data_IF_290767007619
#
_entry.id   IF_290767007619
#
_cell.length_a   1.000
_cell.length_b   1.000
_cell.length_c   1.000
_cell.angle_alpha   90.00
_cell.angle_beta   90.00
_cell.angle_gamma   90.00
#
_symmetry.space_group_name_H-M   'P 1'
#
loop_
_entity.id
_entity.type
_entity.pdbx_description
1 polymer ?
#
# COMPACT_ATOMS: atom_id res chain seq x y z
N UNK A 1 -30.33 -17.60 50.79
CA UNK A 1 -30.20 -18.35 49.64
C UNK A 1 -31.10 -18.14 48.57
N UNK A 2 -31.13 -17.47 47.72
CA UNK A 2 -30.07 -17.34 46.71
C UNK A 2 -30.14 -15.97 45.70
N UNK A 3 -29.17 -15.48 46.24
CA UNK A 3 -28.80 -14.24 45.79
C UNK A 3 -27.85 -15.13 44.23
N UNK A 4 -28.18 -14.88 42.93
CA UNK A 4 -27.51 -15.05 41.83
C UNK A 4 -28.45 -16.14 41.26
N UNK A 5 -29.70 -16.13 40.49
CA UNK A 5 -30.11 -16.35 39.42
C UNK A 5 -30.20 -15.06 38.22
N UNK A 6 -28.62 -15.00 38.26
CA UNK A 6 -29.30 -14.25 36.54
C UNK A 6 -28.98 -15.29 35.94
N UNK A 7 -30.44 -15.84 35.20
CA UNK A 7 -30.77 -16.04 34.18
C UNK A 7 -30.32 -15.36 32.91
N UNK A 8 -28.67 -16.05 32.40
CA UNK A 8 -27.98 -15.71 31.52
C UNK A 8 -29.47 -15.79 30.02
N UNK A 9 -30.01 -14.52 30.24
CA UNK A 9 -30.60 -14.92 28.31
C UNK A 9 -29.72 -14.93 27.42
N UNK A 10 -29.68 -16.40 26.76
CA UNK A 10 -29.09 -16.85 25.82
C UNK A 10 -29.96 -15.93 24.53
N UNK A 11 -29.37 -15.31 23.85
CA UNK A 11 -29.87 -14.66 22.91
C UNK A 11 -29.94 -15.47 21.46
N UNK A 12 -29.89 -16.59 21.11
CA UNK A 12 -28.94 -17.12 19.70
C UNK A 12 -28.22 -16.04 19.52
N UNK A 13 -27.54 -16.66 17.74
CA UNK A 13 -27.16 -16.12 16.91
C UNK A 13 -27.16 -16.66 15.77
N UNK A 14 -26.88 -16.12 14.39
CA UNK A 14 -27.26 -16.64 13.27
C UNK A 14 -25.79 -16.24 12.65
N UNK A 15 -24.63 -17.18 12.18
CA UNK A 15 -23.89 -17.25 11.20
C UNK A 15 -24.42 -17.85 9.88
N UNK A 16 -23.42 -16.93 8.69
CA UNK A 16 -23.78 -16.52 7.65
C UNK A 16 -22.33 -17.18 6.85
N UNK A 17 -22.33 -18.00 6.41
CA UNK A 17 -21.08 -18.46 5.49
C UNK A 17 -21.29 -18.81 4.28
N UNK A 18 -20.33 -17.87 3.63
CA UNK A 18 -19.97 -18.11 1.95
C UNK A 18 -19.35 -19.15 1.21
N UNK A 19 -19.99 -19.89 0.14
CA UNK A 19 -19.54 -20.97 -0.37
C UNK A 19 -18.00 -20.29 -1.49
N UNK A 20 -16.92 -20.81 -1.99
CA UNK A 20 -15.87 -21.20 -2.79
C UNK A 20 -15.82 -22.15 -3.57
N UNK A 21 -15.12 -22.04 -4.76
CA UNK A 21 -14.45 -23.29 -5.34
C UNK A 21 -14.23 -24.29 -4.35
N UNK A 22 -13.52 -24.10 -3.40
CA UNK A 22 -12.82 -25.12 -2.33
C UNK A 22 -13.87 -25.65 -1.53
N UNK A 23 -15.24 -25.05 -1.16
CA UNK A 23 -16.23 -25.64 0.14
C UNK A 23 -16.33 -24.26 0.43
N UNK A 24 -16.94 -24.30 1.70
CA UNK A 24 -17.46 -23.50 2.62
C UNK A 24 -16.22 -22.44 3.14
N UNK A 25 -15.91 -21.46 3.27
CA UNK A 25 -15.30 -20.26 3.63
C UNK A 25 -15.54 -20.33 5.37
N UNK A 26 -14.48 -20.74 6.12
CA UNK A 26 -14.34 -20.82 7.24
C UNK A 26 -14.89 -20.01 8.15
N UNK A 27 -14.53 -18.93 8.18
CA UNK A 27 -14.67 -17.45 8.79
C UNK A 27 -16.24 -16.82 8.34
N UNK A 28 -16.99 -16.30 9.16
CA UNK A 28 -18.31 -16.10 8.71
C UNK A 28 -18.73 -14.59 8.37
N UNK A 29 -19.31 -14.52 7.04
CA UNK A 29 -19.43 -13.20 6.46
C UNK A 29 -19.93 -12.21 7.52
N UNK A 30 -21.45 -13.04 7.96
CA UNK A 30 -22.21 -12.04 8.91
C UNK A 30 -22.70 -12.72 10.21
N UNK A 31 -22.43 -12.20 10.83
CA UNK A 31 -22.87 -13.09 12.19
C UNK A 31 -24.41 -11.85 12.69
N UNK A 32 -25.23 -12.56 12.99
CA UNK A 32 -26.91 -11.79 13.28
C UNK A 32 -26.73 -12.01 14.75
N UNK A 33 -27.04 -11.24 15.62
CA UNK A 33 -27.43 -11.72 17.31
C UNK A 33 -28.48 -10.56 17.24
N UNK A 34 -29.45 -10.68 18.41
CA UNK A 34 -30.46 -9.88 18.82
C UNK A 34 -29.90 -8.72 18.62
N UNK A 35 -28.94 -8.09 19.82
CA UNK A 35 -28.82 -7.26 19.64
C UNK A 35 -28.59 -5.76 18.41
N UNK A 36 -28.28 -6.72 17.18
CA UNK A 36 -27.96 -6.24 16.11
C UNK A 36 -29.55 -5.82 14.96
N UNK A 37 -30.32 -6.49 15.98
CA UNK A 37 -31.68 -6.10 15.09
C UNK A 37 -32.18 -4.85 15.09
N UNK A 38 -33.46 -4.39 14.90
CA UNK A 38 -33.72 -2.50 15.13
C UNK A 38 -34.42 -2.84 16.63
N UNK A 39 -34.06 -1.45 17.03
CA UNK A 39 -34.86 -0.87 18.13
C UNK A 39 -36.10 -1.69 18.81
N UNK A 40 -37.10 -1.84 17.69
CA UNK A 40 -38.90 -2.12 17.80
C UNK A 40 -38.43 -3.41 18.31
N UNK A 41 -37.82 -4.42 17.86
CA UNK A 41 -37.82 -5.65 17.98
C UNK A 41 -36.38 -6.59 18.89
N UNK A 42 -35.88 -5.67 19.20
CA UNK A 42 -34.33 -6.33 19.30
C UNK A 42 -34.86 -6.86 20.93
N UNK A 43 -35.43 -6.60 21.51
CA UNK A 43 -36.11 -7.01 23.27
C UNK A 43 -36.83 -7.98 23.47
N UNK A 44 -37.75 -8.20 22.23
CA UNK A 44 -39.16 -9.24 21.97
C UNK A 44 -38.57 -10.77 21.19
N UNK A 45 -36.95 -10.47 21.00
CA UNK A 45 -36.20 -11.65 20.28
C UNK A 45 -35.51 -12.58 21.36
N UNK A 46 -35.50 -14.04 21.94
CA UNK A 46 -34.85 -14.93 22.40
C UNK A 46 -34.57 -16.03 21.24
N UNK A 47 -34.21 -17.07 21.71
CA UNK A 47 -33.62 -18.04 20.95
C UNK A 47 -33.70 -17.64 19.67
N UNK A 48 -32.86 -17.05 19.12
CA UNK A 48 -32.84 -16.27 17.86
C UNK A 48 -32.10 -17.50 17.00
N UNK A 49 -32.55 -17.94 15.65
CA UNK A 49 -32.37 -18.43 15.07
C UNK A 49 -31.99 -20.27 15.64
N UNK A 50 -33.03 -20.73 16.37
CA UNK A 50 -33.43 -21.72 16.77
C UNK A 50 -33.83 -22.98 15.52
N UNK A 51 -34.71 -22.61 14.84
CA UNK A 51 -35.15 -23.21 13.67
C UNK A 51 -34.87 -22.08 11.97
N UNK A 52 -34.38 -22.51 11.20
CA UNK A 52 -33.90 -21.35 10.02
C UNK A 52 -34.26 -22.24 9.02
N UNK A 53 -35.44 -21.34 7.91
CA UNK A 53 -35.37 -21.88 6.71
C UNK A 53 -34.90 -20.43 5.47
N UNK A 54 -34.30 -20.91 4.18
CA UNK A 54 -33.77 -20.02 3.44
C UNK A 54 -33.46 -20.45 2.24
N UNK A 55 -33.50 -19.62 1.19
CA UNK A 55 -33.19 -20.00 -0.88
C UNK A 55 -34.26 -20.06 -1.31
N UNK A 56 -35.32 -19.27 -0.86
CA UNK A 56 -36.61 -18.74 -1.32
C UNK A 56 -36.56 -17.06 -1.14
N UNK A 57 -37.05 -16.54 -2.73
CA UNK A 57 -36.28 -15.24 -2.80
C UNK A 57 -38.36 -14.86 -2.68
N UNK A 58 -38.65 -13.81 -1.30
CA UNK A 58 -39.89 -13.66 -1.08
C UNK A 58 -40.24 -11.87 -1.88
N UNK A 59 -39.37 -11.33 -2.33
CA UNK A 59 -39.69 -9.92 -2.61
C UNK A 59 -39.15 -9.67 -4.04
N UNK A 60 -39.00 -10.58 -5.12
CA UNK A 60 -38.38 -10.82 -6.20
C UNK A 60 -37.27 -10.01 -6.58
N UNK A 61 -36.28 -9.68 -5.77
CA UNK A 61 -35.14 -8.82 -6.06
C UNK A 61 -34.11 -9.57 -6.59
N UNK A 62 -33.97 -11.33 -7.15
CA UNK A 62 -32.91 -11.85 -7.21
C UNK A 62 -32.33 -12.63 -5.98
N UNK A 63 -32.53 -12.21 -4.84
CA UNK A 63 -31.51 -13.22 -3.73
C UNK A 63 -32.58 -13.51 -2.12
N UNK A 64 -32.09 -14.75 -2.43
CA UNK A 64 -32.74 -15.91 -1.44
C UNK A 64 -32.64 -14.79 0.23
N UNK A 65 -34.25 -15.03 0.70
CA UNK A 65 -34.02 -14.37 1.85
C UNK A 65 -33.99 -15.72 3.29
N UNK A 66 -33.77 -15.26 4.58
CA UNK A 66 -34.01 -16.36 5.51
C UNK A 66 -34.58 -15.70 6.62
N UNK A 67 -35.72 -16.74 7.39
CA UNK A 67 -36.86 -17.00 8.21
C UNK A 67 -36.38 -17.50 9.31
N UNK A 68 -36.14 -17.09 10.11
CA UNK A 68 -36.22 -17.50 11.90
C UNK A 68 -37.00 -17.85 12.93
N UNK A 69 -37.30 -18.58 13.09
CA UNK A 69 -38.45 -19.58 14.19
C UNK A 69 -37.78 -19.03 15.41
N UNK A 70 -38.31 -18.55 16.45
CA UNK A 70 -37.50 -17.56 17.46
C UNK A 70 -38.87 -18.76 18.70
N UNK A 71 -38.70 -19.70 18.97
CA UNK A 71 -39.93 -20.13 20.13
C UNK A 71 -40.21 -19.73 21.36
N UNK A 72 -38.97 -19.53 21.54
CA UNK A 72 -39.24 -18.78 23.26
C UNK A 72 -40.32 -17.30 22.99
N UNK A 73 -39.80 -16.59 22.25
CA UNK A 73 -40.81 -15.52 21.86
C UNK A 73 -41.96 -15.59 21.26
N UNK A 74 -42.29 -16.70 20.84
CA UNK A 74 -43.32 -16.92 20.14
C UNK A 74 -43.43 -16.07 18.45
N UNK A 75 -42.38 -15.90 17.99
CA UNK A 75 -42.13 -15.00 16.88
C UNK A 75 -41.18 -15.67 16.00
N UNK A 76 -41.67 -15.11 14.44
CA UNK A 76 -40.50 -15.79 13.28
C UNK A 76 -40.07 -13.76 12.90
N UNK A 77 -38.67 -13.86 12.42
CA UNK A 77 -38.10 -12.74 11.87
C UNK A 77 -37.76 -13.06 10.48
N UNK A 78 -38.35 -12.17 9.62
CA UNK A 78 -37.72 -12.40 8.19
C UNK A 78 -36.80 -11.44 7.74
N UNK A 79 -35.54 -11.59 7.81
CA UNK A 79 -34.02 -11.39 6.71
C UNK A 79 -34.70 -11.07 5.51
N UNK A 80 -34.49 -9.84 4.86
CA UNK A 80 -34.46 -9.93 3.39
C UNK A 80 -32.84 -9.74 2.78
N UNK A 81 -32.52 -10.36 1.69
CA UNK A 81 -31.54 -10.21 1.42
C UNK A 81 -31.34 -8.90 0.21
N UNK A 82 -29.93 -8.06 0.39
CA UNK A 82 -30.16 -6.98 0.05
C UNK A 82 -29.29 -6.95 -1.31
N UNK A 83 -29.47 -6.51 -2.58
CA UNK A 83 -28.83 -6.41 -3.73
C UNK A 83 -27.12 -5.98 -3.90
N UNK A 84 -26.20 -6.78 -4.82
CA UNK A 84 -25.06 -6.35 -4.31
C UNK A 84 -24.70 -5.59 -5.02
N UNK A 85 -23.75 -4.49 -5.21
CA UNK A 85 -22.89 -3.59 -6.29
C UNK A 85 -21.70 -4.20 -6.33
N UNK A 86 -21.56 -4.18 -7.51
CA UNK A 86 -19.83 -4.41 -8.01
C UNK A 86 -19.63 -3.24 -8.62
N UNK A 87 -18.00 -2.52 -8.35
CA UNK A 87 -17.46 -1.42 -9.13
C UNK A 87 -16.31 -2.24 -9.72
N UNK A 88 -16.13 -1.83 -10.61
CA UNK A 88 -14.85 -1.70 -11.19
C UNK A 88 -14.17 -0.83 -11.01
N UNK A 89 -12.91 -0.30 -10.59
CA UNK A 89 -12.11 0.14 -10.26
C UNK A 89 -10.84 0.49 -11.11
N UNK A 90 -10.19 1.42 -11.52
CA UNK A 90 -9.18 2.04 -12.50
C UNK A 90 -8.61 3.34 -12.07
N UNK A 91 -7.05 3.46 -12.09
CA UNK A 91 -6.37 4.27 -12.06
C UNK A 91 -5.55 4.73 -13.53
N UNK A 92 -5.93 6.09 -13.87
CA UNK A 92 -5.60 6.19 -14.90
C UNK A 92 -4.33 7.60 -14.77
N UNK A 93 -3.62 7.58 -15.85
CA UNK A 93 -2.80 8.83 -15.57
C UNK A 93 -1.03 8.17 -15.49
N UNK A 94 0.00 9.36 -15.81
CA UNK A 94 0.83 8.72 -15.93
C UNK A 94 1.75 8.58 -14.84
N UNK A 95 2.05 7.32 -14.08
CA UNK A 95 2.31 7.18 -12.62
C UNK A 95 3.92 6.58 -12.93
N UNK A 96 4.69 6.52 -14.05
CA UNK A 96 5.80 5.88 -14.17
C UNK A 96 6.75 6.87 -14.53
N UNK A 97 8.17 6.93 -15.04
CA UNK A 97 8.92 8.06 -14.96
C UNK A 97 8.49 9.29 -14.50
N UNK A 98 8.41 9.31 -13.23
CA UNK A 98 7.95 10.47 -12.61
C UNK A 98 9.78 11.26 -12.86
N UNK A 99 10.02 12.32 -12.95
CA UNK A 99 11.38 12.85 -12.78
C UNK A 99 11.41 13.73 -11.57
N UNK A 100 12.51 12.78 -10.39
CA UNK A 100 12.68 13.63 -9.21
C UNK A 100 13.31 15.30 -9.60
N UNK A 101 14.53 15.81 -10.66
CA UNK A 101 15.37 16.41 -10.91
C UNK A 101 13.98 17.45 -11.71
N UNK A 102 12.68 17.34 -12.25
CA UNK A 102 11.72 18.30 -12.87
C UNK A 102 10.98 18.75 -11.83
N UNK A 103 11.05 19.78 -11.56
CA UNK A 103 9.70 20.92 -10.61
C UNK A 103 8.43 21.22 -11.45
N UNK A 104 7.79 21.08 -11.46
CA UNK A 104 6.19 20.82 -12.00
C UNK A 104 5.39 19.84 -12.58
N UNK A 105 4.63 19.64 -13.19
CA UNK A 105 3.63 19.09 -13.91
C UNK A 105 2.89 19.73 -14.59
N UNK A 106 2.33 18.85 -15.95
CA UNK A 106 1.61 19.04 -16.49
C UNK A 106 0.49 19.84 -16.19
N UNK A 107 -0.18 19.49 -15.40
CA UNK A 107 -1.05 20.28 -14.41
C UNK A 107 -1.01 21.23 -13.22
N UNK A 108 0.71 21.39 -12.96
CA UNK A 108 0.97 22.38 -11.98
C UNK A 108 2.41 22.74 -12.50
N UNK A 109 2.67 23.87 -13.73
CA UNK A 109 3.98 23.46 -14.25
C UNK A 109 4.47 24.72 -13.04
N UNK A 110 4.21 25.49 -12.46
CA UNK A 110 5.03 26.46 -12.00
C UNK A 110 4.91 26.48 -10.33
N UNK A 111 4.90 25.13 -10.13
CA UNK A 111 4.90 24.13 -8.43
C UNK A 111 6.60 24.49 -8.47
N UNK A 112 7.06 24.89 -7.40
CA UNK A 112 8.79 24.15 -6.92
C UNK A 112 8.34 22.75 -6.32
N UNK A 113 7.80 22.15 -6.28
CA UNK A 113 7.46 20.68 -5.89
C UNK A 113 7.64 20.12 -7.32
N UNK A 114 8.12 18.61 -7.49
CA UNK A 114 7.92 17.77 -8.61
C UNK A 114 6.39 17.42 -7.81
N UNK A 115 5.74 17.22 -9.04
CA UNK A 115 4.25 17.05 -8.79
C UNK A 115 4.24 15.32 -10.00
N UNK A 116 3.07 14.99 -9.94
CA UNK A 116 2.17 14.56 -10.64
C UNK A 116 1.03 13.86 -10.61
N UNK A 117 -0.15 13.57 -11.56
CA UNK A 117 -1.69 13.65 -11.40
C UNK A 117 -1.84 12.12 -11.96
N UNK A 118 -3.03 11.99 -11.37
CA UNK A 118 -3.97 10.78 -12.35
C UNK A 118 -5.74 11.24 -11.84
N UNK A 119 -6.04 10.19 -12.19
CA UNK A 119 -7.35 10.39 -12.20
C UNK A 119 -8.09 8.70 -11.16
N UNK A 120 -8.34 8.47 -10.31
CA UNK A 120 -9.58 7.71 -9.98
C UNK A 120 -10.69 7.33 -10.29
N UNK A 121 -10.65 6.41 -11.07
CA UNK A 121 -12.16 6.33 -12.01
C UNK A 121 -12.82 4.97 -11.35
N UNK A 122 -13.86 4.93 -11.22
CA UNK A 122 -15.07 4.16 -10.96
C UNK A 122 -16.38 4.06 -11.91
N UNK A 123 -16.65 2.42 -12.08
CA UNK A 123 -17.49 2.13 -12.94
C UNK A 123 -18.35 0.73 -12.42
N UNK A 124 -19.67 1.22 -12.25
CA UNK A 124 -20.74 0.09 -11.41
C UNK A 124 -21.06 -0.61 -12.59
N UNK A 125 -21.01 -2.46 -12.31
CA UNK A 125 -21.23 -3.14 -13.06
C UNK A 125 -22.60 -3.57 -13.17
N UNK A 126 -23.20 -3.47 -15.01
CA UNK A 126 -24.44 -3.34 -15.24
C UNK A 126 -25.24 -4.51 -14.79
N UNK A 127 -24.91 -5.60 -14.63
CA UNK A 127 -25.28 -7.42 -14.12
C UNK A 127 -25.22 -7.24 -12.46
N UNK A 128 -25.17 -6.34 -12.09
CA UNK A 128 -24.91 -6.42 -10.70
C UNK A 128 -25.83 -4.98 -10.10
N UNK A 129 -25.95 -4.07 -10.69
CA UNK A 129 -27.15 -3.17 -11.05
C UNK A 129 -28.76 -3.50 -10.49
N UNK A 130 -29.33 -3.11 -9.52
CA UNK A 130 -30.76 -3.55 -9.29
C UNK A 130 -31.31 -3.32 -10.20
N UNK A 131 -32.60 -3.92 -10.46
CA UNK A 131 -33.55 -3.24 -11.60
C UNK A 131 -34.46 -2.81 -11.20
N UNK A 132 -33.87 -1.30 -10.89
CA UNK A 132 -34.89 -0.22 -10.01
C UNK A 132 -35.83 0.39 -11.44
N UNK A 133 -37.53 -0.56 -11.03
CA UNK A 133 -38.64 -0.69 -11.64
C UNK A 133 -39.12 0.39 -12.37
N UNK A 134 -38.88 1.58 -11.85
CA UNK A 134 -38.99 3.25 -11.71
C UNK A 134 -38.09 4.28 -11.40
N UNK A 135 -37.44 5.10 -12.37
CA UNK A 135 -37.07 5.89 -12.32
C UNK A 135 -37.61 6.99 -11.09
N UNK A 136 -37.16 7.94 -10.27
CA UNK A 136 -37.10 8.81 -9.91
C UNK A 136 -36.17 9.16 -8.33
N UNK A 137 -34.77 9.68 -9.39
CA UNK A 137 -33.74 10.14 -8.10
C UNK A 137 -33.43 9.40 -6.79
N UNK A 138 -32.19 8.03 -7.13
CA UNK A 138 -31.48 8.03 -6.24
C UNK A 138 -30.12 8.20 -6.80
N UNK A 139 -29.01 9.05 -6.84
CA UNK A 139 -27.80 8.98 -6.82
C UNK A 139 -26.98 8.21 -6.08
N UNK A 140 -26.29 7.23 -6.44
CA UNK A 140 -24.95 6.19 -5.42
C UNK A 140 -24.38 7.45 -4.80
N UNK A 141 -24.06 7.47 -3.56
CA UNK A 141 -23.08 8.22 -2.91
C UNK A 141 -21.75 6.95 -2.09
N UNK A 142 -20.70 7.69 -3.44
CA UNK A 142 -19.16 6.79 -3.11
C UNK A 142 -18.60 7.24 -2.72
N UNK A 143 -17.95 7.03 -1.10
CA UNK A 143 -16.79 7.66 -0.51
C UNK A 143 -15.46 7.31 -0.83
N UNK A 144 -14.79 7.69 -1.77
CA UNK A 144 -13.27 7.09 -1.55
C UNK A 144 -12.10 7.53 -0.85
N UNK A 145 -11.19 6.93 -0.57
CA UNK A 145 -10.28 7.35 0.68
C UNK A 145 -9.10 6.49 -0.01
N UNK A 146 -7.95 7.72 -0.70
CA UNK A 146 -6.92 6.88 -1.11
C UNK A 146 -5.68 7.47 -0.23
N UNK A 147 -4.90 6.77 0.14
CA UNK A 147 -3.65 6.64 1.40
C UNK A 147 -2.18 6.13 0.69
N UNK A 148 -1.46 7.31 0.84
CA UNK A 148 0.06 7.40 0.33
C UNK A 148 0.89 6.44 1.33
N UNK A 149 1.73 5.53 0.95
CA UNK A 149 2.15 4.56 2.01
C UNK A 149 2.25 4.28 3.53
N UNK A 150 1.32 5.24 4.52
CA UNK A 150 1.15 4.98 5.42
C UNK A 150 0.06 3.51 5.44
N UNK A 151 -0.70 2.86 4.98
CA UNK A 151 -1.22 1.68 5.26
C UNK A 151 -0.25 0.47 4.72
N UNK A 152 0.85 0.81 4.86
CA UNK A 152 1.91 -0.76 4.59
C UNK A 152 2.60 -0.30 5.78
N UNK A 153 2.13 0.30 7.40
CA UNK A 153 3.14 0.55 7.97
C UNK A 153 4.21 1.24 8.57
N UNK A 154 4.27 1.91 7.39
CA UNK A 154 5.40 2.74 7.51
C UNK A 154 4.80 4.23 8.16
N UNK A 155 5.75 5.01 9.10
CA UNK A 155 4.79 6.52 9.75
C UNK A 155 5.87 7.09 8.93
N UNK A 156 6.06 6.91 7.93
CA UNK A 156 6.55 8.05 7.21
C UNK A 156 6.02 8.18 5.50
N UNK A 157 5.69 9.38 5.16
CA UNK A 157 4.83 9.48 3.63
C UNK A 157 5.88 10.51 2.91
N UNK A 158 6.16 10.38 1.48
CA UNK A 158 6.88 10.97 0.64
C UNK A 158 6.36 12.02 -0.12
N UNK A 159 4.93 11.33 -0.38
CA UNK A 159 4.58 12.51 -1.38
C UNK A 159 2.65 12.74 -0.24
N UNK A 160 2.21 14.57 -0.76
CA UNK A 160 1.08 15.20 -0.39
C UNK A 160 0.22 15.28 -1.59
N UNK A 161 -0.87 15.13 -1.17
CA UNK A 161 -2.28 15.59 -1.83
C UNK A 161 -2.51 17.13 -2.08
N UNK A 162 -2.63 17.54 -3.23
CA UNK A 162 -3.06 19.12 -3.39
C UNK A 162 -4.35 19.39 -2.61
N UNK A 163 -5.55 18.70 -2.69
CA UNK A 163 -6.84 18.57 -1.98
C UNK A 163 -6.67 18.41 -0.52
N UNK A 164 -5.80 17.78 0.09
CA UNK A 164 -5.37 17.86 1.39
C UNK A 164 -4.24 18.25 2.23
N UNK A 165 -4.18 19.07 1.03
CA UNK A 165 -2.22 19.91 1.81
C UNK A 165 -2.07 20.40 2.56
N UNK A 166 -3.18 20.95 3.28
CA UNK A 166 -3.46 22.04 4.91
C UNK A 166 -3.87 20.84 5.89
N UNK A 167 -4.25 19.47 5.55
CA UNK A 167 -4.64 18.84 6.76
C UNK A 167 -3.71 18.08 7.86
N UNK A 168 -3.98 17.71 8.81
CA UNK A 168 -2.75 17.07 9.48
C UNK A 168 -2.69 15.52 8.78
N UNK A 169 -2.96 15.13 7.95
CA UNK A 169 -2.85 13.99 7.13
C UNK A 169 -2.84 14.44 5.44
N UNK A 170 -1.62 14.75 5.22
CA UNK A 170 -1.82 15.24 3.62
C UNK A 170 -1.20 14.25 2.60
N UNK A 171 -0.77 13.25 2.83
CA UNK A 171 -0.90 12.36 2.22
C UNK A 171 -1.95 11.30 2.02
N UNK A 172 -3.25 11.69 2.47
CA UNK A 172 -4.37 10.88 2.79
C UNK A 172 -5.58 11.76 1.58
N UNK A 173 -6.19 11.17 0.91
CA UNK A 173 -7.39 12.37 0.02
C UNK A 173 -8.59 11.44 0.33
N UNK A 174 -9.44 12.18 1.12
CA UNK A 174 -11.08 11.85 0.95
C UNK A 174 -11.97 12.18 0.40
N UNK A 175 -12.65 12.02 -0.79
CA UNK A 175 -14.00 12.43 -1.35
C UNK A 175 -15.19 11.67 -1.51
N UNK A 176 -16.07 12.48 -1.81
CA UNK A 176 -17.63 12.03 -1.78
C UNK A 176 -17.96 11.88 -3.33
N UNK A 177 -18.08 10.66 -4.09
CA UNK A 177 -18.71 11.33 -5.39
C UNK A 177 -19.72 10.84 -5.86
N UNK A 178 -20.76 11.48 -6.12
CA UNK A 178 -22.33 11.65 -6.25
C UNK A 178 -22.28 10.75 -7.80
N UNK A 179 -22.91 9.72 -7.90
CA UNK A 179 -23.05 9.08 -9.03
C UNK A 179 -24.28 8.94 -9.25
N UNK A 180 -25.28 9.49 -10.42
CA UNK A 180 -26.28 9.33 -10.34
C UNK A 180 -26.86 8.10 -11.01
N UNK A 181 -27.77 7.34 -10.63
CA UNK A 181 -28.24 5.70 -11.43
C UNK A 181 -28.48 5.66 -12.91
N UNK A 182 -28.46 6.81 -13.84
CA UNK A 182 -28.51 6.61 -15.27
C UNK A 182 -26.99 6.86 -15.77
N UNK A 183 -26.05 7.04 -14.92
CA UNK A 183 -24.34 7.00 -15.49
C UNK A 183 -23.65 6.40 -14.85
N UNK A 184 -24.15 5.30 -14.16
CA UNK A 184 -23.74 4.59 -13.19
C UNK A 184 -22.87 3.34 -13.66
N UNK A 185 -23.27 3.10 -15.22
CA UNK A 185 -22.90 1.89 -16.41
C UNK A 185 -21.49 3.02 -17.00
N UNK A 186 -21.25 4.37 -16.48
CA UNK A 186 -20.42 5.43 -17.33
C UNK A 186 -19.14 5.17 -16.45
N UNK A 187 -17.68 5.29 -16.99
CA UNK A 187 -16.74 5.43 -15.70
C UNK A 187 -16.75 7.11 -15.17
N UNK A 188 -17.02 7.27 -13.51
CA UNK A 188 -16.86 8.30 -13.16
C UNK A 188 -15.46 8.49 -12.69
N UNK A 189 -14.67 9.34 -13.39
CA UNK A 189 -13.42 9.64 -12.42
C UNK A 189 -13.21 11.48 -11.63
N UNK A 190 -11.94 10.89 -10.53
CA UNK A 190 -11.81 11.99 -9.76
C UNK A 190 -10.80 12.34 -10.25
N UNK A 191 -10.24 13.63 -10.64
CA UNK A 191 -8.65 13.40 -10.68
C UNK A 191 -7.61 13.97 -9.39
N UNK A 192 -7.05 13.45 -8.87
CA UNK A 192 -6.26 13.68 -8.22
C UNK A 192 -4.38 14.13 -8.31
N UNK A 193 -4.17 15.23 -7.31
CA UNK A 193 -2.70 16.16 -7.81
C UNK A 193 -1.66 15.69 -6.66
N UNK A 194 -0.71 15.35 -6.89
CA UNK A 194 0.21 14.79 -6.41
C UNK A 194 1.78 15.66 -5.67
N UNK A 195 2.13 15.94 -4.73
CA UNK A 195 3.49 16.77 -4.86
C UNK A 195 3.76 15.71 -4.18
N UNK A 196 5.64 15.67 -4.11
CA UNK A 196 6.58 14.92 -4.00
C UNK A 196 7.24 15.78 -3.02
N UNK A 197 7.16 15.53 -1.49
CA UNK A 197 7.33 16.67 -0.56
C UNK A 197 8.83 15.70 0.30
N UNK A 198 9.24 14.38 0.17
CA UNK A 198 10.41 13.91 0.65
C UNK A 198 10.93 13.49 -0.72
N UNK A 199 12.70 13.33 -1.20
CA UNK A 199 13.34 13.09 -2.11
C UNK A 199 14.53 11.78 -1.50
N UNK A 200 14.49 11.89 -0.68
CA UNK A 200 15.54 11.01 0.37
C UNK A 200 15.57 9.32 -0.53
N UNK A 201 14.51 8.70 -0.60
CA UNK A 201 14.12 7.56 -1.69
C UNK A 201 13.43 8.01 -2.98
N UNK A 202 13.92 7.84 -3.65
CA UNK A 202 13.48 8.21 -5.06
C UNK A 202 13.44 6.72 -6.03
N UNK A 203 14.19 5.51 -5.42
CA UNK A 203 14.39 4.46 -5.65
C UNK A 203 13.01 3.58 -5.78
N UNK A 204 12.52 3.70 -4.86
CA UNK A 204 11.27 2.92 -4.71
C UNK A 204 9.79 3.49 -4.89
N UNK A 205 9.27 2.69 -5.05
CA UNK A 205 7.61 3.38 -5.92
C UNK A 205 7.05 3.54 -4.89
N UNK A 206 6.34 4.64 -4.87
CA UNK A 206 4.95 5.06 -3.93
C UNK A 206 4.01 4.64 -3.94
N UNK A 207 4.06 3.55 -3.09
CA UNK A 207 2.73 2.80 -2.77
C UNK A 207 1.41 3.97 -2.45
N UNK A 208 0.03 3.42 -3.13
CA UNK A 208 -1.07 3.96 -2.87
C UNK A 208 -2.21 3.00 -2.36
N UNK A 209 -2.66 3.34 -1.92
CA UNK A 209 -3.85 2.59 -1.47
C UNK A 209 -5.50 3.27 -1.68
N UNK A 210 -6.16 3.12 -2.92
CA UNK A 210 -7.55 3.40 -3.49
C UNK A 210 -8.40 2.18 -2.27
N UNK A 211 -8.93 2.63 -1.57
CA UNK A 211 -10.42 2.62 -0.79
C UNK A 211 -11.51 3.01 -0.84
N UNK A 212 -12.51 1.81 -1.30
CA UNK A 212 -13.97 3.09 -0.97
C UNK A 212 -15.09 2.19 -0.17
N UNK A 213 -16.21 3.00 -0.46
CA UNK A 213 -17.44 2.63 0.36
C UNK A 213 -18.51 3.19 -0.05
N UNK A 214 -19.49 2.43 0.00
CA UNK A 214 -21.05 3.22 -0.77
C UNK A 214 -21.82 3.61 0.48
N UNK A 215 -22.01 4.67 0.56
CA UNK A 215 -22.80 5.50 1.73
C UNK A 215 -24.02 4.75 1.83
N UNK A 216 -24.58 3.85 2.91
CA UNK A 216 -25.79 3.63 2.99
C UNK A 216 -27.02 3.74 3.38
N UNK A 217 -27.91 3.54 2.76
CA UNK A 217 -29.30 4.51 3.73
C UNK A 217 -29.59 2.77 4.31
N UNK A 218 -30.15 3.25 5.41
CA UNK A 218 -31.10 1.52 6.54
C UNK A 218 -32.52 1.97 6.06
N UNK A 219 -33.26 0.65 6.08
CA UNK A 219 -34.21 0.65 5.92
C UNK A 219 -35.41 1.27 6.84
N UNK A 220 -35.89 1.58 7.07
CA UNK A 220 -36.94 1.43 8.47
C UNK A 220 -37.83 0.60 8.59
N UNK A 221 -37.87 -0.17 9.79
CA UNK A 221 -39.07 -1.13 9.81
C UNK A 221 -40.40 -0.55 9.65
N UNK A 222 -41.15 -1.36 8.55
CA UNK A 222 -42.60 -0.51 8.80
C UNK A 222 -43.36 -1.33 10.06
N UNK A 223 -44.66 0.11 10.00
CA UNK A 223 -45.20 -0.21 10.71
C UNK A 223 -46.47 -1.35 10.45
N UNK A 224 -47.26 -2.16 11.53
CA UNK A 224 -47.99 -3.40 11.56
C UNK A 224 -49.40 -2.67 10.42
N UNK A 225 -49.13 -2.64 9.37
CA UNK A 225 -50.00 -3.07 8.12
C UNK A 225 -49.72 -2.74 6.94
N UNK A 226 -48.72 -1.66 7.20
CA UNK A 226 -48.18 -0.86 6.24
C UNK A 226 -47.64 -1.16 5.34
N UNK A 227 -47.04 -1.56 4.16
CA UNK A 227 -46.50 -1.80 2.61
C UNK A 227 -44.96 -2.20 3.43
N UNK A 228 -43.91 -3.51 2.80
CA UNK A 228 -43.15 -3.41 3.04
C UNK A 228 -42.20 -2.38 2.06
N UNK A 229 -40.81 -2.16 3.02
CA UNK A 229 -40.06 -1.08 2.21
C UNK A 229 -39.51 -2.21 1.03
N UNK A 230 -39.19 -0.87 -0.08
CA UNK A 230 -38.53 -1.86 -1.32
C UNK A 230 -36.96 -2.23 -1.19
N UNK A 231 -36.52 -3.14 -1.03
CA UNK A 231 -35.07 -3.44 -0.64
C UNK A 231 -33.99 -3.11 -1.78
N UNK A 232 -34.75 -2.96 -3.07
CA UNK A 232 -33.80 -2.93 -3.99
C UNK A 232 -33.22 -1.36 -3.84
N UNK A 233 -33.77 -1.04 -3.49
CA UNK A 233 -33.27 0.51 -3.07
C UNK A 233 -32.13 1.00 -2.06
N UNK A 234 -31.91 -0.16 -0.87
CA UNK A 234 -31.03 0.10 -0.28
C UNK A 234 -29.72 -1.43 -0.87
N UNK A 235 -28.90 -0.98 -1.29
CA UNK A 235 -27.73 -2.26 -1.93
C UNK A 235 -26.88 -1.69 -0.93
N UNK A 236 -25.82 -3.31 -1.10
CA UNK A 236 -24.70 -3.31 -0.29
C UNK A 236 -23.32 -3.30 -1.25
N UNK A 237 -21.90 -2.89 -1.24
CA UNK A 237 -20.91 -3.02 -1.77
C UNK A 237 -20.41 -4.53 -1.61
N UNK A 238 -19.70 -4.56 -3.18
CA UNK A 238 -19.10 -6.01 -2.33
C UNK A 238 -17.69 -5.59 -1.57
N UNK A 239 -17.55 -6.27 -0.47
CA UNK A 239 -16.75 -5.32 0.37
C UNK A 239 -14.87 -5.82 -0.06
N UNK A 240 -14.95 -7.39 -0.66
CA UNK A 240 -13.82 -8.15 -1.27
C UNK A 240 -13.50 -7.20 -2.49
N UNK A 241 -14.08 -6.38 -3.13
CA UNK A 241 -12.81 -5.81 -4.09
C UNK A 241 -12.73 -4.29 -4.16
N UNK A 242 -13.63 -3.49 -2.98
CA UNK A 242 -13.56 -2.68 -1.78
C UNK A 242 -12.40 -1.75 -1.89
N UNK A 243 -10.73 -2.08 -1.99
CA UNK A 243 -9.74 -1.57 -2.28
C UNK A 243 -8.94 -2.41 -3.53
N UNK A 244 -7.88 -1.44 -3.56
CA UNK A 244 -6.83 -1.91 -5.11
C UNK A 244 -5.28 -0.46 -4.56
N UNK A 245 -4.49 -1.65 -4.87
CA UNK A 245 -3.17 -1.06 -3.74
C UNK A 245 -2.40 -0.66 -5.73
N UNK A 246 -1.74 0.78 -5.75
CA UNK A 246 -1.28 0.96 -7.13
C UNK A 246 0.10 1.90 -6.69
N UNK A 247 1.22 1.81 -7.51
CA UNK A 247 2.16 2.39 -7.50
C UNK A 247 2.77 3.55 -8.55
N UNK A 248 3.13 4.49 -7.61
CA UNK A 248 3.53 5.91 -8.75
C UNK A 248 5.33 5.48 -8.97
N UNK A 249 5.84 5.49 -10.21
CA UNK A 249 7.58 5.01 -10.17
C UNK A 249 8.05 6.55 -10.95
N UNK A 250 9.61 6.61 -10.07
CA UNK A 250 10.48 7.62 -10.63
C UNK A 250 10.73 6.82 -11.74
N UNK A 251 11.55 8.19 -12.75
CA UNK A 251 12.22 7.86 -13.82
C UNK A 251 13.63 7.32 -13.18
N UNK A 252 14.12 6.33 -14.23
CA UNK A 252 14.70 5.61 -13.83
C UNK A 252 15.61 5.45 -15.76
N UNK A 253 16.61 5.53 -15.49
CA UNK A 253 17.46 5.09 -16.90
C UNK A 253 17.57 3.59 -16.91
N UNK A 254 17.04 2.76 -17.22
CA UNK A 254 16.61 1.76 -17.29
C UNK A 254 16.49 0.71 -18.11
N UNK A 255 16.35 1.47 -19.32
CA UNK A 255 15.74 1.02 -20.87
C UNK A 255 14.01 1.00 -20.73
N UNK A 256 13.49 0.38 -21.34
CA UNK A 256 12.30 0.35 -21.68
C UNK A 256 11.06 -0.77 -20.95
N UNK A 257 11.96 -1.54 -20.14
CA UNK A 257 11.58 -2.27 -18.90
C UNK A 257 11.26 -1.94 -17.12
N UNK A 258 11.62 -0.96 -17.13
CA UNK A 258 11.94 0.03 -15.60
C UNK A 258 12.78 -0.82 -14.42
N UNK A 259 13.74 -2.03 -15.35
CA UNK A 259 14.51 -2.81 -14.35
C UNK A 259 15.80 -2.31 -14.96
N UNK A 260 16.99 -1.90 -13.86
CA UNK A 260 17.93 -1.70 -14.28
C UNK A 260 19.14 -2.97 -13.86
N UNK A 261 18.97 -3.02 -15.05
CA UNK A 261 20.98 -4.56 -15.08
C UNK A 261 21.78 -4.22 -15.25
N UNK A 262 22.25 -3.82 -13.72
CA UNK A 262 23.32 -3.41 -13.78
C UNK A 262 24.50 -4.70 -13.56
N UNK A 263 25.49 -4.52 -14.68
CA UNK A 263 26.71 -5.23 -14.51
C UNK A 263 28.23 -4.77 -13.72
N UNK A 264 28.33 -5.03 -12.30
CA UNK A 264 29.51 -4.60 -11.78
C UNK A 264 30.66 -5.15 -11.37
N UNK A 265 31.69 -4.94 -12.12
CA UNK A 265 33.01 -5.64 -12.04
C UNK A 265 34.09 -5.09 -10.88
N UNK A 266 34.27 -5.58 -9.63
CA UNK A 266 35.27 -5.25 -9.31
C UNK A 266 36.60 -5.52 -8.99
N UNK A 267 37.78 -4.39 -9.26
CA UNK A 267 39.28 -5.49 -9.51
C UNK A 267 40.16 -4.88 -8.33
N UNK A 268 40.15 -5.49 -7.31
CA UNK A 268 41.26 -5.08 -6.11
C UNK A 268 42.63 -5.64 -6.51
N UNK A 269 43.62 -4.60 -6.14
CA UNK A 269 44.93 -4.96 -6.58
C UNK A 269 45.63 -4.30 -4.89
N UNK A 270 46.15 -4.76 -4.12
CA UNK A 270 47.28 -4.49 -3.64
C UNK A 270 48.28 -4.06 -3.53
N UNK A 271 48.95 -2.71 -3.21
CA UNK A 271 49.84 -2.63 -3.64
C UNK A 271 51.09 -2.64 -2.54
N UNK A 272 51.30 -3.70 -2.67
CA UNK A 272 52.30 -4.38 -1.78
C UNK A 272 53.85 -4.87 -2.77
N UNK A 273 54.91 -4.85 -1.76
CA UNK A 273 56.20 -5.28 -2.63
C UNK A 273 55.50 -7.05 -3.20
N UNK A 274 55.94 -7.53 -3.75
CA UNK A 274 56.31 -9.15 -3.84
C UNK A 274 57.17 -9.83 -4.05
N UNK A 275 57.69 -10.87 -3.48
CA UNK A 275 58.36 -11.92 -3.10
C UNK A 275 58.09 -13.29 -4.19
N UNK A 276 58.85 -13.57 -4.41
CA UNK A 276 58.22 -15.15 -5.31
C UNK A 276 56.61 -15.05 -5.74
N UNK A 277 56.00 -13.76 -6.17
CA UNK A 277 54.74 -13.68 -6.74
C UNK A 277 53.74 -13.40 -6.19
N UNK A 278 53.85 -13.57 -4.48
CA UNK A 278 53.60 -13.32 -2.85
C UNK A 278 53.70 -11.67 -2.59
N UNK A 279 52.40 -11.45 -2.42
CA UNK A 279 52.48 -9.69 -1.64
C UNK A 279 53.22 -10.11 -0.26
N UNK A 280 53.95 -9.31 0.22
CA UNK A 280 54.43 -9.10 1.37
C UNK A 280 54.07 -7.84 2.22
N UNK A 281 53.93 -8.07 3.56
CA UNK A 281 54.41 -6.52 4.39
C UNK A 281 55.24 -6.90 5.31
N UNK A 282 56.13 -6.08 5.21
CA UNK A 282 57.62 -6.02 5.61
C UNK A 282 57.24 -5.69 7.35
N UNK A 283 57.73 -5.91 8.53
CA UNK A 283 57.48 -5.53 9.54
C UNK A 283 58.58 -4.07 9.67
N UNK A 284 57.72 -2.92 10.25
CA UNK A 284 57.98 -1.57 9.87
C UNK A 284 57.43 -0.38 9.21
N UNK A 285 56.84 -1.09 8.10
CA UNK A 285 56.08 -0.61 6.83
C UNK A 285 54.26 -0.19 7.66
N UNK A 286 54.08 1.43 7.69
CA UNK A 286 53.53 2.11 8.50
C UNK A 286 52.15 2.23 7.34
N UNK A 287 51.98 2.02 6.16
CA UNK A 287 50.85 1.92 5.09
C UNK A 287 50.72 1.38 4.25
N UNK A 288 49.72 0.86 4.36
CA UNK A 288 49.39 -0.56 3.03
C UNK A 288 48.52 0.55 2.27
N UNK A 289 48.68 0.30 0.74
CA UNK A 289 48.33 1.14 -0.17
C UNK A 289 47.10 -0.40 -1.15
N UNK A 290 45.55 0.16 -1.35
CA UNK A 290 44.93 -0.89 -2.04
C UNK A 290 44.58 -0.41 -3.37
N UNK A 291 44.85 -0.11 -4.83
CA UNK A 291 43.87 0.39 -5.72
C UNK A 291 42.35 -0.62 -6.13
N UNK A 292 41.41 -0.06 -5.76
CA UNK A 292 40.43 -0.54 -6.31
C UNK A 292 39.37 0.04 -7.62
N UNK A 293 38.99 -1.13 -8.57
CA UNK A 293 38.50 -0.56 -10.03
C UNK A 293 37.36 -0.97 -9.89
N UNK A 294 36.59 -0.42 -9.68
CA UNK A 294 34.97 -0.89 -10.24
C UNK A 294 34.39 -0.50 -11.47
N UNK A 295 34.05 -1.19 -12.74
CA UNK A 295 33.53 -1.13 -13.58
C UNK A 295 32.03 -1.42 -13.30
N UNK A 296 31.00 -0.66 -14.31
CA UNK A 296 30.14 -1.12 -14.61
C UNK A 296 30.02 -0.95 -15.71
N UNK A 297 29.51 -2.32 -16.39
CA UNK A 297 29.14 -2.50 -17.97
C UNK A 297 27.92 -2.77 -18.33
N UNK A 298 26.93 -2.76 -17.71
CA UNK A 298 25.24 -2.50 -17.76
C UNK A 298 24.84 -1.23 -17.50
N UNK A 299 23.45 -1.53 -17.03
CA UNK A 299 22.63 0.04 -16.90
C UNK A 299 23.01 0.47 -15.58
N UNK A 300 23.04 1.98 -14.97
CA UNK A 300 23.37 2.49 -14.11
C UNK A 300 22.87 1.95 -13.04
N UNK A 301 23.68 1.58 -11.70
CA UNK A 301 23.63 1.32 -10.54
C UNK A 301 23.13 2.28 -9.20
N UNK A 302 22.10 2.32 -9.26
CA UNK A 302 21.43 3.03 -7.76
C UNK A 302 21.98 2.80 -6.55
N UNK A 303 22.26 3.72 -5.80
CA UNK A 303 23.01 3.23 -4.66
C UNK A 303 24.01 2.07 -4.37
N UNK A 304 25.17 2.60 -5.64
CA UNK A 304 25.95 1.48 -5.78
C UNK A 304 27.18 1.97 -4.56
N UNK A 305 27.25 0.85 -3.72
CA UNK A 305 28.87 1.03 -2.61
C UNK A 305 29.14 0.01 -2.66
N UNK A 306 30.41 0.34 -2.35
CA UNK A 306 31.73 -0.34 -2.61
C UNK A 306 32.15 -0.88 -0.61
N UNK A 307 32.05 -1.90 -0.22
CA UNK A 307 32.54 -2.62 1.02
C UNK A 307 34.24 -3.27 1.05
N UNK A 308 35.07 -2.34 1.67
CA UNK A 308 36.34 -3.10 1.71
C UNK A 308 36.45 -3.42 3.60
N UNK A 309 36.29 -5.21 3.27
CA UNK A 309 36.43 -5.64 4.84
C UNK A 309 38.23 -5.84 5.11
N UNK A 310 38.61 -5.50 6.33
CA UNK A 310 39.92 -4.99 6.53
C UNK A 310 40.15 -6.37 8.08
N UNK A 311 41.37 -6.32 8.60
CA UNK A 311 41.96 -6.60 9.63
C UNK A 311 41.45 -5.44 10.72
N UNK A 312 41.59 -5.83 12.06
CA UNK A 312 41.54 -4.85 13.07
C UNK A 312 42.79 -4.25 13.48
N UNK A 313 43.86 -4.84 12.64
CA UNK A 313 44.80 -4.34 12.71
C UNK A 313 45.23 -3.23 11.78
N UNK A 314 44.39 -2.97 11.24
CA UNK A 314 44.54 -1.70 9.94
C UNK A 314 43.53 -0.53 10.23
N UNK A 315 44.08 0.59 10.15
CA UNK A 315 43.39 1.36 10.45
C UNK A 315 43.11 2.44 9.12
N UNK A 316 42.16 2.61 8.89
CA UNK A 316 41.70 3.47 7.45
C UNK A 316 42.01 4.76 7.41
N UNK A 317 42.86 5.77 6.54
CA UNK A 317 43.85 6.58 6.51
C UNK A 317 43.13 7.31 5.40
N UNK A 318 42.62 7.22 5.18
CA UNK A 318 41.89 8.20 3.59
C UNK A 318 41.83 7.30 1.89
N UNK A 319 41.22 8.24 1.17
CA UNK A 319 40.95 7.17 -0.36
C UNK A 319 41.91 9.14 -0.89
N UNK A 320 42.26 8.50 -2.49
CA UNK A 320 42.09 9.26 -3.64
C UNK A 320 42.18 8.94 -5.12
N UNK A 321 40.99 10.06 -5.46
CA UNK A 321 40.53 9.23 -7.06
C UNK A 321 41.29 9.32 -7.56
N UNK A 322 41.54 7.82 -8.56
CA UNK A 322 42.71 8.47 -9.61
C UNK A 322 41.86 8.30 -11.00
N UNK A 323 40.58 8.43 -11.17
CA UNK A 323 39.66 8.87 -12.50
C UNK A 323 39.21 10.04 -12.12
N UNK A 324 39.63 10.48 -13.48
CA UNK A 324 39.37 12.20 -13.47
C UNK A 324 37.98 11.94 -14.24
N UNK A 325 36.79 12.82 -12.86
CA UNK A 325 35.79 13.23 -13.37
C UNK A 325 34.74 12.73 -12.44
N UNK A 326 35.23 12.19 -11.25
CA UNK A 326 34.10 12.00 -10.22
C UNK A 326 34.37 12.62 -8.97
N UNK A 327 34.13 13.72 -8.82
CA UNK A 327 34.22 14.02 -6.79
C UNK A 327 33.22 13.63 -5.92
N UNK A 328 32.69 12.43 -6.51
CA UNK A 328 31.26 12.28 -5.66
C UNK A 328 31.16 11.07 -4.61
N UNK A 329 32.53 10.26 -4.82
CA UNK A 329 32.53 9.04 -3.87
C UNK A 329 33.23 9.65 -2.23
N UNK A 330 32.35 8.62 -1.63
CA UNK A 330 32.23 9.35 -0.20
C UNK A 330 32.56 7.82 0.78
N UNK A 331 34.00 7.89 1.46
CA UNK A 331 34.23 6.64 2.08
C UNK A 331 34.31 6.83 3.13
N UNK A 332 32.95 6.12 4.49
CA UNK A 332 33.11 6.41 5.88
C UNK A 332 33.59 5.14 6.05
N UNK A 333 34.31 5.15 7.27
CA UNK A 333 35.18 3.78 8.14
C UNK A 333 34.04 3.19 9.32
N UNK A 334 33.94 2.12 9.15
CA UNK A 334 33.11 1.28 10.10
C UNK A 334 34.84 0.43 11.12
N UNK A 335 34.05 -0.12 11.81
CA UNK A 335 35.25 -1.11 13.03
C UNK A 335 35.42 -1.99 12.34
N UNK A 336 35.24 -2.93 11.25
CA UNK A 336 35.34 -3.78 10.42
C UNK A 336 35.77 -4.16 9.21
N UNK A 337 35.50 -2.69 8.34
CA UNK A 337 34.92 -2.15 7.07
C UNK A 337 34.79 -0.67 6.65
N UNK A 338 35.53 -0.35 5.69
CA UNK A 338 35.16 0.85 4.66
C UNK A 338 33.96 0.31 3.71
N UNK A 339 32.77 1.73 3.86
CA UNK A 339 31.90 1.44 3.03
C UNK A 339 32.43 3.29 2.41
N UNK A 340 32.32 2.67 1.22
CA UNK A 340 32.46 3.63 -0.44
C UNK A 340 31.18 3.61 -1.33
N UNK A 341 30.40 4.89 -1.02
CA UNK A 341 29.60 5.33 -1.80
C UNK A 341 30.03 5.69 -3.55
N UNK A 342 29.92 4.94 -4.70
CA UNK A 342 30.54 4.93 -5.67
C UNK A 342 29.68 6.19 -6.80
N UNK A 343 28.50 6.77 -5.77
CA UNK A 343 27.52 7.61 -6.86
C UNK A 343 26.31 6.88 -6.75
N UNK A 344 24.60 7.99 -6.96
CA UNK A 344 23.73 7.56 -7.03
C UNK A 344 22.75 7.81 -8.60
N UNK A 345 23.45 7.72 -9.37
CA UNK A 345 23.64 6.54 -9.83
C UNK A 345 25.13 5.99 -10.21
N UNK A 346 25.86 5.07 -10.18
CA UNK A 346 26.85 4.53 -10.46
C UNK A 346 26.75 4.83 -12.51
N UNK A 347 26.90 5.76 -13.32
CA UNK A 347 26.64 4.85 -14.57
C UNK A 347 27.73 4.13 -14.84
N UNK A 348 27.52 3.78 -16.49
CA UNK A 348 28.17 2.76 -17.65
C UNK A 348 29.66 3.82 -17.36
N UNK A 349 30.74 2.65 -17.02
CA UNK A 349 31.93 3.25 -16.90
C UNK A 349 32.79 2.54 -15.56
N UNK A 350 34.06 3.54 -15.19
CA UNK A 350 35.18 2.74 -14.28
C UNK A 350 35.23 4.05 -13.65
N UNK A 351 35.67 3.43 -12.29
CA UNK A 351 36.25 4.35 -10.85
C UNK A 351 37.17 3.53 -10.51
N UNK A 352 37.98 3.98 -10.23
CA UNK A 352 39.42 3.81 -9.33
C UNK A 352 39.97 4.03 -8.09
N UNK A 353 39.82 4.21 -7.14
CA UNK A 353 40.11 4.47 -5.67
C UNK A 353 41.15 4.04 -5.31
N UNK A 354 42.01 4.70 -4.56
CA UNK A 354 43.22 4.24 -4.24
C UNK A 354 43.01 4.60 -2.39
N UNK A 355 42.99 3.49 -1.44
CA UNK A 355 42.70 3.55 -0.18
C UNK A 355 44.06 3.30 0.56
N UNK A 356 44.08 3.96 1.30
CA UNK A 356 44.98 4.19 2.33
C UNK A 356 45.06 3.70 3.86
N UNK A 357 45.70 2.58 4.32
CA UNK A 357 45.31 2.16 5.35
C UNK A 357 46.90 2.36 6.12
N UNK A 358 46.79 2.21 7.30
CA UNK A 358 47.63 2.36 8.65
C UNK A 358 47.82 0.69 9.39
N UNK A 359 49.44 0.79 9.73
CA UNK A 359 49.30 -0.97 10.00
C UNK A 359 49.41 -0.61 11.55
N UNK A 360 49.07 0.44 12.30
CA UNK A 360 49.20 0.62 13.65
C UNK A 360 47.45 0.98 14.20
N UNK A 361 47.21 0.43 14.78
CA UNK A 361 45.95 0.58 15.42
C UNK A 361 45.65 1.78 16.13
N UNK A 362 45.01 2.40 16.03
CA UNK A 362 44.53 3.93 16.82
C UNK A 362 44.55 3.32 18.42
N UNK A 363 44.70 2.42 18.95
CA UNK A 363 44.38 1.87 20.53
C UNK A 363 46.30 1.78 20.86
N UNK A 364 46.84 1.45 19.73
CA UNK A 364 48.59 1.63 20.38
C UNK A 364 49.30 3.06 20.22
N UNK A 365 48.23 3.82 19.82
CA UNK A 365 48.64 4.93 19.40
C UNK A 365 48.67 5.64 21.21
N UNK A 366 47.84 5.28 22.33
CA UNK A 366 47.93 5.95 24.00
C UNK A 366 49.13 5.34 24.35
N UNK A 367 49.66 4.66 24.08
CA UNK A 367 51.05 4.13 25.00
C UNK A 367 52.56 4.24 24.47
N UNK A 368 52.75 5.70 23.67
CA UNK A 368 53.62 5.98 23.26
C UNK A 368 54.63 6.93 24.06
#
# INVERSE_FOLDING_TARGET
SCCWCAIRKWGGAIYIYLGSADGIVKEPSQVIRPRDLPNEIKDRVSTLGYSLYGGMDLDSNGYPDLLSGNYEADSIVLFRARPIIDISTRVKGTLQNIDPALQGCPDDPDSRYVCFSFEACFQFLHSTMPKLRNGTEAALLLNYRIEAETFTGKKYYRVRFNASANSEHPNIVERELEVPWYAAGREQCSKELVYLKDKSDIQSAIKMKLSYSLVQRVPRLPIPGASLPDIDRFPILNQKEASRVFEARFLKNCGSNDICESDLHVQPKLLLPKEEGVPVLFLGEEHVNMSVRVLNRGEPAYDAALYIFHSPALSYVGRKLLSTGLDVVDCVPQSTHVKCELGNPLNQGEVEILLRFNTRSEADAETA
#
